data_IF_667833693192
#
_entry.id   IF_667833693192
#
_cell.length_a   1.000
_cell.length_b   1.000
_cell.length_c   1.000
_cell.angle_alpha   90.00
_cell.angle_beta   90.00
_cell.angle_gamma   90.00
#
_symmetry.space_group_name_H-M   'P 1'
#
loop_
_entity.id
_entity.type
_entity.pdbx_description
1 polymer ?
#
# COMPACT_ATOMS: atom_id res chain seq x y z
N UNK A 1 -6.34 -1.86 9.07
CA UNK A 1 -5.99 -1.59 7.41
C UNK A 1 -7.67 -1.16 7.21
N UNK A 2 -7.48 -0.31 6.25
CA UNK A 2 -8.72 0.17 5.40
C UNK A 2 -8.79 -1.30 4.35
N UNK A 3 -10.22 -1.33 3.87
CA UNK A 3 -10.73 -2.86 3.40
C UNK A 3 -9.94 -2.12 1.41
N UNK A 4 -9.76 -2.92 0.70
CA UNK A 4 -9.85 -2.46 -0.44
C UNK A 4 -11.02 -2.09 -1.70
N UNK A 5 -10.84 -1.11 -1.85
CA UNK A 5 -11.64 -0.37 -2.22
C UNK A 5 -11.89 0.25 -3.70
N UNK A 6 -12.57 0.46 -4.37
CA UNK A 6 -12.49 0.87 -5.76
C UNK A 6 -13.84 2.52 -5.41
N UNK A 7 -14.06 3.40 -5.95
CA UNK A 7 -15.04 4.44 -5.70
C UNK A 7 -15.81 4.20 -4.49
N UNK A 8 -15.06 3.95 -3.17
CA UNK A 8 -15.59 3.94 -1.77
C UNK A 8 -16.42 2.07 -1.83
N UNK A 9 -16.45 1.13 -2.82
CA UNK A 9 -16.82 -0.31 -3.00
C UNK A 9 -15.56 -0.75 -3.01
N UNK A 10 -15.75 -1.92 -1.69
CA UNK A 10 -14.98 -3.10 -1.51
C UNK A 10 -14.93 -3.74 -2.82
N UNK A 11 -13.44 -4.21 -2.89
CA UNK A 11 -12.85 -5.13 -3.98
C UNK A 11 -12.73 -6.21 -3.94
N UNK A 12 -13.05 -7.31 -4.97
CA UNK A 12 -12.67 -8.31 -4.97
C UNK A 12 -11.32 -9.18 -5.55
N UNK A 13 -11.08 -9.99 -5.02
CA UNK A 13 -9.33 -10.70 -5.33
C UNK A 13 -9.42 -11.05 -6.37
N UNK A 14 -7.99 -10.52 -6.52
CA UNK A 14 -7.17 -10.73 -7.89
C UNK A 14 -7.27 -12.29 -8.62
N UNK A 15 -7.52 -13.87 -7.52
CA UNK A 15 -7.44 -14.94 -8.43
C UNK A 15 -8.40 -14.93 -9.32
N UNK A 16 -9.79 -14.07 -9.16
CA UNK A 16 -10.59 -14.50 -9.89
C UNK A 16 -10.82 -13.83 -11.60
N UNK A 17 -9.01 -13.24 -12.20
CA UNK A 17 -9.34 -12.98 -13.28
C UNK A 17 -8.19 -12.95 -14.27
N UNK A 18 -7.35 -14.75 -13.58
CA UNK A 18 -6.30 -15.11 -14.76
C UNK A 18 -4.91 -14.38 -14.97
N UNK A 19 -4.61 -13.73 -13.28
CA UNK A 19 -3.46 -13.77 -13.22
C UNK A 19 -2.46 -12.54 -13.44
N UNK A 20 -3.19 -11.65 -14.31
CA UNK A 20 -2.94 -10.56 -14.82
C UNK A 20 -3.55 -9.32 -14.06
N UNK A 21 -3.04 -7.98 -13.44
CA UNK A 21 -3.25 -6.94 -13.08
C UNK A 21 -4.16 -6.57 -13.98
N UNK A 22 -5.81 -6.37 -13.83
CA UNK A 22 -6.90 -5.60 -14.95
C UNK A 22 -7.25 -4.51 -14.16
N UNK A 23 -6.92 -3.02 -14.63
CA UNK A 23 -7.13 -1.61 -14.42
C UNK A 23 -8.90 -1.31 -14.79
N UNK A 24 -9.68 -0.58 -13.70
CA UNK A 24 -10.64 0.02 -13.96
C UNK A 24 -11.20 0.69 -15.33
N UNK A 25 -10.52 0.59 -16.82
CA UNK A 25 -10.70 1.59 -17.48
C UNK A 25 -10.20 0.49 -19.19
N UNK A 26 -11.24 0.74 -20.19
CA UNK A 26 -11.37 0.61 -21.61
C UNK A 26 -11.41 -1.32 -21.46
N UNK A 27 -10.24 -1.97 -21.79
CA UNK A 27 -10.54 -3.38 -22.86
C UNK A 27 -10.78 -3.85 -20.97
N UNK A 28 -10.19 -3.96 -20.52
CA UNK A 28 -9.84 -4.05 -18.96
C UNK A 28 -11.09 -4.54 -18.13
N UNK A 29 -11.62 -3.21 -18.13
CA UNK A 29 -13.01 -3.09 -17.60
C UNK A 29 -14.20 -3.54 -18.03
N UNK A 30 -14.17 -4.21 -19.65
CA UNK A 30 -15.17 -4.76 -19.95
C UNK A 30 -14.80 -6.76 -19.75
N UNK A 31 -13.58 -6.89 -19.45
CA UNK A 31 -13.26 -8.07 -18.82
C UNK A 31 -14.05 -8.27 -17.52
N UNK A 32 -13.45 -7.05 -16.51
CA UNK A 32 -13.94 -7.86 -15.46
C UNK A 32 -15.77 -7.34 -14.96
N UNK A 33 -16.45 -6.65 -15.68
CA UNK A 33 -17.81 -6.68 -15.78
C UNK A 33 -18.77 -8.01 -16.80
N UNK A 34 -17.62 -8.62 -17.81
CA UNK A 34 -17.64 -9.68 -17.68
C UNK A 34 -18.11 -10.56 -17.00
N UNK A 35 -16.48 -11.09 -16.22
CA UNK A 35 -16.41 -11.65 -15.02
C UNK A 35 -17.52 -11.85 -13.50
N UNK A 36 -17.36 -10.85 -13.77
CA UNK A 36 -18.40 -10.18 -12.42
C UNK A 36 -20.25 -10.62 -12.90
N UNK A 37 -20.67 -10.33 -14.07
CA UNK A 37 -22.22 -11.16 -14.70
C UNK A 37 -21.73 -12.41 -14.58
N UNK A 38 -20.97 -12.91 -14.98
CA UNK A 38 -20.77 -14.15 -14.80
C UNK A 38 -20.88 -15.23 -13.22
N UNK A 39 -20.32 -14.22 -12.71
CA UNK A 39 -20.81 -14.52 -10.59
C UNK A 39 -21.90 -14.04 -10.67
N UNK A 40 -22.29 -13.27 -11.29
CA UNK A 40 -23.73 -13.30 -10.86
C UNK A 40 -25.08 -14.23 -11.06
N UNK A 41 -24.74 -14.39 -12.29
CA UNK A 41 -25.39 -15.15 -12.72
C UNK A 41 -24.76 -17.27 -12.08
N UNK A 42 -23.80 -17.10 -11.96
CA UNK A 42 -23.62 -18.47 -11.21
C UNK A 42 -23.42 -18.77 -9.24
N UNK A 43 -24.04 -17.58 -8.95
CA UNK A 43 -24.66 -17.50 -7.74
C UNK A 43 -25.94 -17.53 -7.83
N UNK A 44 -26.69 -17.56 -8.60
CA UNK A 44 -27.96 -17.78 -8.95
C UNK A 44 -28.91 -16.19 -8.08
N UNK A 45 -28.18 -14.97 -8.30
CA UNK A 45 -28.47 -14.52 -7.39
C UNK A 45 -28.31 -13.80 -5.75
N UNK A 46 -27.77 -15.01 -5.43
CA UNK A 46 -27.66 -15.47 -4.15
C UNK A 46 -26.41 -14.37 -4.02
N UNK A 47 -26.50 -13.53 -2.74
CA UNK A 47 -25.78 -12.22 -2.26
C UNK A 47 -24.57 -12.94 -2.10
N UNK A 48 -23.44 -13.15 -1.39
CA UNK A 48 -21.87 -13.70 -0.73
C UNK A 48 -22.85 -13.16 0.59
N UNK A 49 -23.59 -13.92 1.14
CA UNK A 49 -23.07 -14.06 2.83
C UNK A 49 -22.29 -13.48 3.16
N UNK A 50 -20.86 -14.30 3.13
CA UNK A 50 -19.62 -13.70 4.35
C UNK A 50 -19.31 -12.69 3.71
N UNK A 51 -19.30 -11.88 2.89
CA UNK A 51 -18.94 -10.17 2.60
C UNK A 51 -20.24 -9.72 3.72
N UNK A 52 -21.65 -10.10 3.44
CA UNK A 52 -22.65 -9.53 4.70
C UNK A 52 -22.19 -9.64 6.01
N UNK A 53 -22.10 -11.10 6.52
CA UNK A 53 -21.82 -11.51 7.61
C UNK A 53 -20.43 -11.00 8.75
N UNK A 54 -19.52 -10.69 7.29
CA UNK A 54 -18.10 -10.26 8.11
C UNK A 54 -18.48 -8.95 8.83
N UNK A 55 -19.50 -8.12 8.76
CA UNK A 55 -19.56 -6.83 9.11
C UNK A 55 -21.03 -6.83 9.77
N UNK A 56 -21.76 -7.98 9.73
CA UNK A 56 -23.25 -7.49 10.53
C UNK A 56 -23.22 -7.92 11.87
N UNK A 57 -22.11 -7.97 12.99
CA UNK A 57 -21.79 -8.56 14.18
C UNK A 57 -21.42 -6.86 14.43
N UNK A 58 -20.47 -6.18 13.80
CA UNK A 58 -20.10 -4.59 14.02
C UNK A 58 -20.99 -3.90 14.32
N UNK A 59 -21.80 -4.06 13.16
CA UNK A 59 -22.61 -2.61 13.00
C UNK A 59 -24.06 -2.91 13.31
N UNK A 60 -24.15 -4.23 13.48
CA UNK A 60 -26.35 -4.48 14.44
C UNK A 60 -25.35 -4.37 15.97
N UNK A 61 -24.31 -5.18 17.04
CA UNK A 61 -24.66 -5.12 17.87
C UNK A 61 -22.89 -4.13 18.23
N UNK A 62 -23.70 -3.51 19.07
CA UNK A 62 -22.77 -2.24 20.06
C UNK A 62 -21.89 -3.21 20.56
N UNK A 63 -20.33 -3.15 20.20
CA UNK A 63 -19.25 -4.15 21.07
C UNK A 63 -19.57 -3.43 22.62
N UNK A 64 -19.26 -4.43 23.37
CA UNK A 64 -19.40 -4.03 25.08
C UNK A 64 -17.93 -3.37 24.90
N UNK A 65 -17.66 -2.47 25.85
CA UNK A 65 -16.63 -2.31 25.72
C UNK A 65 -15.43 -3.11 26.86
N UNK A 66 -14.04 -3.11 26.47
CA UNK A 66 -13.49 -4.39 26.87
C UNK A 66 -13.19 -4.22 28.12
N UNK A 67 -12.87 -2.48 28.38
CA UNK A 67 -12.53 -1.99 29.18
C UNK A 67 -13.05 -0.61 29.87
N UNK A 68 -12.41 0.25 30.57
CA UNK A 68 -13.36 1.34 30.73
C UNK A 68 -12.50 2.86 29.94
N UNK A 69 -13.26 3.80 29.55
CA UNK A 69 -12.28 4.47 28.79
C UNK A 69 -11.08 5.39 29.18
N UNK A 70 -10.17 5.75 28.69
CA UNK A 70 -9.13 6.49 29.11
C UNK A 70 -9.60 7.61 29.77
N UNK A 71 -8.77 8.00 30.56
CA UNK A 71 -9.32 9.38 31.25
C UNK A 71 -7.96 10.42 30.71
N UNK A 72 -7.96 11.49 30.12
CA UNK A 72 -7.00 12.59 29.87
C UNK A 72 -5.77 12.62 30.69
N UNK A 73 -6.01 12.13 31.94
CA UNK A 73 -4.58 11.84 32.41
C UNK A 73 -3.91 10.30 32.29
N UNK A 74 -4.88 9.31 31.64
CA UNK A 74 -4.40 8.53 31.05
C UNK A 74 -3.20 8.60 29.73
N UNK A 75 -3.72 9.63 29.15
CA UNK A 75 -3.43 9.86 27.35
C UNK A 75 -2.38 10.78 27.14
N UNK A 76 -2.01 11.71 28.28
CA UNK A 76 -0.93 12.90 28.46
C UNK A 76 0.62 11.95 28.97
N UNK A 77 1.64 12.61 27.70
CA UNK A 77 2.57 11.91 27.19
C UNK A 77 3.18 10.08 26.59
N UNK A 78 1.58 9.64 26.43
CA UNK A 78 1.92 8.30 25.82
C UNK A 78 2.71 8.42 24.36
N UNK A 79 3.00 9.40 24.13
CA UNK A 79 3.94 9.21 22.57
C UNK A 79 5.37 9.59 23.14
N UNK A 80 5.95 10.24 24.18
CA UNK A 80 6.97 11.03 24.45
C UNK A 80 7.85 9.85 24.16
N UNK A 81 7.89 8.45 24.62
CA UNK A 81 8.78 7.08 24.55
C UNK A 81 9.23 6.87 22.97
N UNK A 82 8.83 7.60 21.44
CA UNK A 82 9.01 7.52 20.48
C UNK A 82 9.60 8.80 19.45
N UNK A 83 9.69 9.50 20.69
CA UNK A 83 10.35 11.05 20.26
C UNK A 83 12.09 10.88 20.81
N UNK A 84 12.85 10.64 20.18
CA UNK A 84 14.64 11.25 20.46
C UNK A 84 15.36 11.76 19.43
N UNK A 85 16.44 11.31 19.53
CA UNK A 85 17.39 11.80 18.65
C UNK A 85 17.60 11.26 17.59
N UNK A 86 17.99 11.74 16.51
CA UNK A 86 18.33 10.97 14.96
C UNK A 86 18.82 9.66 15.08
N UNK A 87 19.86 9.61 15.94
CA UNK A 87 21.41 8.20 16.11
C UNK A 87 20.24 7.72 16.87
N UNK A 88 18.74 7.79 17.55
CA UNK A 88 18.80 6.87 18.22
C UNK A 88 17.62 5.71 17.07
N UNK A 89 17.20 6.43 15.66
CA UNK A 89 16.60 5.95 14.80
C UNK A 89 17.56 4.70 14.38
N UNK A 90 16.86 3.65 13.55
CA UNK A 90 17.59 2.56 12.98
C UNK A 90 17.71 2.46 11.79
N UNK A 91 19.25 2.63 11.28
CA UNK A 91 19.36 3.34 9.96
C UNK A 91 20.02 1.49 9.48
N UNK A 92 18.91 0.81 10.15
CA UNK A 92 19.26 -0.58 9.27
C UNK A 92 17.96 -1.08 9.05
N UNK A 93 16.85 -0.66 9.83
CA UNK A 93 15.20 -1.48 9.66
C UNK A 93 15.14 -0.31 8.46
N UNK A 94 14.83 -0.54 7.20
CA UNK A 94 15.09 0.04 6.03
C UNK A 94 13.64 -0.71 5.48
N UNK A 95 13.15 0.07 5.19
CA UNK A 95 10.83 -0.17 4.09
C UNK A 95 11.28 0.28 2.92
N UNK A 96 10.21 -0.15 1.98
CA UNK A 96 10.32 -0.39 0.55
C UNK A 96 8.98 0.25 0.57
N UNK A 97 8.77 0.78 -0.44
CA UNK A 97 6.88 0.87 -1.51
C UNK A 97 6.19 -0.21 -1.99
N UNK A 98 5.33 -0.77 -0.99
CA UNK A 98 4.30 -1.95 -2.37
C UNK A 98 3.19 -0.78 -2.81
N UNK A 99 2.52 -0.66 -4.00
CA UNK A 99 1.82 -0.88 -4.31
C UNK A 99 0.42 -1.68 -4.27
N UNK A 100 -1.01 -1.09 -3.97
CA UNK A 100 -1.96 -2.33 -4.68
C UNK A 100 -2.70 -2.00 -5.66
N UNK A 101 -2.13 -2.95 -6.12
CA UNK A 101 -2.59 -2.37 -7.59
C UNK A 101 -4.20 -2.54 -7.74
N UNK A 102 -5.03 -3.26 -6.91
CA UNK A 102 -6.36 -3.25 -6.97
C UNK A 102 -7.09 -2.07 -6.62
N UNK A 103 -6.59 -0.94 -5.58
CA UNK A 103 -6.82 0.28 -5.26
C UNK A 103 -6.04 1.26 -6.38
N UNK A 104 -5.60 0.46 -7.02
CA UNK A 104 -4.59 2.21 -7.42
C UNK A 104 -5.94 2.44 -8.79
N UNK A 105 -5.80 4.21 -8.87
CA UNK A 105 -6.16 4.76 -9.69
C UNK A 105 -5.69 5.20 -11.13
N UNK A 106 -4.33 4.64 -11.41
CA UNK A 106 -3.71 4.94 -12.51
C UNK A 106 -3.13 6.04 -12.65
N UNK A 107 -2.96 6.92 -11.85
CA UNK A 107 -2.88 8.68 -11.80
C UNK A 107 -1.45 8.77 -12.22
N UNK A 108 -0.32 8.26 -11.87
CA UNK A 108 0.60 8.47 -12.20
C UNK A 108 1.87 9.02 -11.05
N UNK A 109 1.11 9.76 -10.13
CA UNK A 109 1.45 10.47 -9.38
C UNK A 109 2.92 10.18 -8.24
N UNK A 110 2.38 8.58 -7.84
CA UNK A 110 3.88 8.41 -7.39
C UNK A 110 4.97 7.78 -8.46
N UNK A 111 4.67 7.43 -10.04
CA UNK A 111 6.05 7.26 -10.47
C UNK A 111 6.26 9.16 -11.04
N UNK A 112 5.99 9.80 -11.16
CA UNK A 112 6.45 11.60 -11.36
C UNK A 112 6.99 12.04 -10.69
N UNK A 113 6.81 11.64 -9.13
CA UNK A 113 7.28 12.01 -7.62
C UNK A 113 8.76 11.60 -7.72
N UNK A 114 8.47 10.19 -7.93
CA UNK A 114 9.49 8.97 -7.89
C UNK A 114 10.95 9.64 -8.88
N UNK A 115 10.10 10.33 -9.80
CA UNK A 115 11.58 10.64 -10.92
C UNK A 115 11.96 11.83 -10.87
N UNK A 116 10.86 12.97 -10.39
CA UNK A 116 11.81 14.08 -10.13
C UNK A 116 12.10 14.63 -9.16
N UNK A 117 11.73 14.24 -8.36
CA UNK A 117 11.92 14.04 -6.43
C UNK A 117 12.61 12.84 -5.81
N UNK A 118 12.57 11.83 -6.33
CA UNK A 118 13.40 10.34 -5.98
C UNK A 118 14.05 10.24 -6.73
N UNK A 119 14.51 8.96 -6.79
CA UNK A 119 15.12 7.46 -7.35
C UNK A 119 14.57 6.85 -8.22
N UNK A 120 13.58 7.11 -9.26
CA UNK A 120 13.56 6.93 -10.81
C UNK A 120 13.13 4.92 -10.60
N UNK A 121 12.59 4.66 -8.87
CA UNK A 121 12.81 3.51 -8.83
C UNK A 121 11.08 2.74 -8.96
N UNK A 122 10.02 3.45 -9.86
CA UNK A 122 8.68 2.71 -10.42
C UNK A 122 9.14 2.88 -12.05
N UNK A 123 8.52 1.70 -12.53
CA UNK A 123 8.33 1.32 -12.99
C UNK A 123 6.56 1.57 -13.91
N UNK A 124 6.50 2.35 -14.91
CA UNK A 124 4.87 3.26 -14.68
C UNK A 124 4.43 2.29 -15.86
N UNK A 125 3.66 0.75 -15.84
CA UNK A 125 3.32 0.59 -17.42
C UNK A 125 2.59 1.16 -18.76
N UNK A 126 3.00 1.30 -19.99
CA UNK A 126 2.34 2.02 -21.04
C UNK A 126 0.69 1.99 -21.57
N UNK A 127 0.02 0.45 -21.06
CA UNK A 127 -1.04 0.35 -21.33
C UNK A 127 -2.10 0.28 -20.18
N UNK A 128 -1.76 -0.14 -18.97
CA UNK A 128 -2.00 -0.54 -17.81
C UNK A 128 -2.24 0.42 -17.00
N UNK A 129 -1.52 1.63 -17.13
CA UNK A 129 -1.01 2.51 -16.29
C UNK A 129 -0.62 2.32 -15.05
N UNK A 130 -0.54 0.51 -14.48
CA UNK A 130 -0.35 0.44 -13.09
C UNK A 130 1.82 0.77 -13.06
N UNK A 131 1.53 1.18 -11.73
CA UNK A 131 2.84 1.02 -11.02
C UNK A 131 3.09 0.30 -10.75
N UNK A 132 4.38 -0.31 -11.04
CA UNK A 132 5.79 -1.14 -10.14
C UNK A 132 6.38 -0.58 -9.06
N UNK A 133 6.81 -0.69 -7.73
CA UNK A 133 8.10 -0.25 -7.57
C UNK A 133 9.26 -1.66 -7.78
N UNK A 134 10.23 -1.06 -8.28
CA UNK A 134 11.65 -1.87 -7.87
C UNK A 134 12.20 -1.99 -6.81
N UNK A 135 12.07 -2.81 -6.00
CA UNK A 135 12.72 -3.32 -4.91
C UNK A 135 14.05 -2.48 -4.21
N UNK A 136 14.79 -3.31 -5.41
CA UNK A 136 16.54 -3.50 -5.64
C UNK A 136 16.52 -1.33 -5.51
N UNK A 137 15.86 -0.52 -6.19
CA UNK A 137 16.13 0.82 -6.26
C UNK A 137 15.49 1.79 -5.16
N UNK A 138 13.90 1.23 -4.91
CA UNK A 138 13.71 2.04 -3.91
C UNK A 138 14.56 2.37 -2.28
N UNK A 139 14.73 3.85 -1.89
CA UNK A 139 14.95 4.10 -0.69
C UNK A 139 14.61 3.73 0.27
N UNK A 140 12.99 3.65 -0.05
CA UNK A 140 12.34 3.54 1.33
C UNK A 140 11.80 5.53 1.87
N UNK A 141 11.94 6.42 0.73
CA UNK A 141 11.82 7.87 1.39
C UNK A 141 10.65 8.07 1.53
N UNK A 142 9.44 7.43 1.41
CA UNK A 142 8.20 7.38 1.34
C UNK A 142 7.25 8.88 0.68
N UNK A 143 8.04 9.15 -0.31
CA UNK A 143 7.97 10.81 -1.21
C UNK A 143 6.04 9.71 -2.15
N UNK A 144 6.44 8.66 -2.40
CA UNK A 144 5.02 8.32 -3.12
C UNK A 144 3.78 8.12 -2.54
N UNK A 145 4.22 7.36 -1.73
CA UNK A 145 2.92 7.19 -0.51
C UNK A 145 2.09 8.40 0.04
N UNK A 146 3.14 9.82 0.30
CA UNK A 146 2.79 11.25 0.96
C UNK A 146 1.70 11.73 -0.71
N UNK A 147 2.35 11.41 -1.94
CA UNK A 147 1.24 12.21 -2.94
C UNK A 147 0.18 11.30 -3.04
N UNK A 148 0.42 10.06 -3.01
CA UNK A 148 -1.18 9.13 -3.65
C UNK A 148 -2.19 9.54 -3.21
N UNK A 149 -3.28 9.63 -4.08
CA UNK A 149 -4.58 9.94 -3.80
C UNK A 149 -5.45 9.26 -2.97
N UNK A 150 -5.36 8.28 -3.16
CA UNK A 150 -6.20 6.89 -2.66
C UNK A 150 -5.43 6.19 -1.08
N UNK A 151 -6.46 6.66 -0.41
CA UNK A 151 -5.60 6.36 1.39
C UNK A 151 -5.03 4.84 1.72
N UNK A 152 -4.30 4.36 1.85
CA UNK A 152 -3.36 3.37 2.08
C UNK A 152 -3.27 2.74 1.02
N UNK A 153 -3.44 3.17 -0.87
CA UNK A 153 -2.97 2.13 -1.86
C UNK A 153 -1.13 2.05 -1.58
N UNK A 154 -0.93 2.63 -1.49
CA UNK A 154 0.88 2.68 -1.06
C UNK A 154 1.06 2.01 0.37
N UNK A 155 1.97 1.25 0.52
CA UNK A 155 2.23 1.16 1.72
C UNK A 155 3.71 0.76 2.17
N UNK A 156 4.82 0.92 3.14
CA UNK A 156 5.69 1.02 3.64
C UNK A 156 5.71 -0.42 4.26
N UNK A 157 6.46 -1.44 3.45
CA UNK A 157 6.86 -2.71 3.92
C UNK A 157 8.35 -2.97 4.72
N UNK A 158 8.83 -3.81 5.19
CA UNK A 158 9.92 -3.74 5.34
C UNK A 158 10.74 -4.74 4.84
N UNK A 159 12.19 -3.77 4.40
CA UNK A 159 12.70 -4.12 3.23
C UNK A 159 13.48 -5.41 3.70
N UNK A 160 13.03 -6.50 2.29
CA UNK A 160 14.07 -7.77 3.12
C UNK A 160 15.45 -8.33 2.80
N UNK A 161 15.91 -6.98 1.90
CA UNK A 161 17.54 -6.88 1.85
C UNK A 161 17.98 -6.11 2.37
N UNK A 162 19.57 -6.11 2.82
CA UNK A 162 20.11 -4.99 2.86
C UNK A 162 20.60 -4.00 2.30
N UNK A 163 20.07 -2.57 2.61
CA UNK A 163 20.33 -1.35 2.06
C UNK A 163 21.57 -1.00 2.02
N UNK A 164 21.88 -1.04 0.59
CA UNK A 164 23.30 -0.27 0.18
C UNK A 164 22.84 1.25 -0.37
N UNK A 165 23.07 2.25 0.58
CA UNK A 165 23.24 3.66 0.11
C UNK A 165 23.64 3.92 -1.48
N UNK A 166 23.15 4.70 -2.49
CA UNK A 166 23.65 5.04 -3.66
C UNK A 166 24.77 5.88 -3.77
N UNK A 167 26.18 5.57 -3.43
CA UNK A 167 27.08 6.86 -3.84
C UNK A 167 27.45 7.44 -4.38
N UNK A 168 26.96 7.24 -5.64
CA UNK A 168 27.40 7.85 -7.19
C UNK A 168 28.74 7.51 -7.48
N UNK A 169 29.59 7.86 -7.10
CA UNK A 169 30.97 7.31 -7.12
C UNK A 169 31.75 6.19 -5.67
N UNK A 170 32.43 5.83 -6.43
CA UNK A 170 33.01 4.57 -5.24
C UNK A 170 33.89 5.69 -4.60
N UNK A 171 33.75 4.48 -2.90
CA UNK A 171 33.99 5.50 -1.80
C UNK A 171 35.65 5.40 -1.98
N UNK A 172 36.45 6.11 -1.70
CA UNK A 172 37.26 5.99 -1.76
C UNK A 172 38.11 4.68 -0.59
N UNK A 173 39.10 3.99 -0.95
CA UNK A 173 39.52 2.85 -0.08
C UNK A 173 40.55 3.55 1.37
N UNK A 174 39.49 3.66 2.10
CA UNK A 174 40.43 4.24 2.53
C UNK A 174 41.51 3.23 3.41
N UNK A 175 43.01 3.40 3.33
CA UNK A 175 44.18 3.00 3.86
C UNK A 175 44.17 2.92 5.15
N UNK A 176 44.33 2.14 6.40
CA UNK A 176 44.27 2.84 7.17
C UNK A 176 44.77 3.66 7.99
N UNK A 177 43.46 4.19 8.48
CA UNK A 177 44.07 5.57 9.41
C UNK A 177 44.97 5.02 10.53
N UNK A 178 46.30 5.73 10.51
CA UNK A 178 47.26 5.43 12.00
C UNK A 178 46.64 5.68 13.00
#
# INVERSE_FOLDING_TARGET
MNERQQGGKPVKEMGTLGGEHLPYFGPARAVRAKAWAQECSQSAGGVSLALAERHLDRRLCRPVPRSSPPTVADIIGRALDKVGAYNELSNKEHVVALVDEEMCINCGKCYMTCNDTGYQAIDFDAKTHLPVVREADCTGCTLCHSVCPVPDCIRMVERKTLYMPKRGIPVASTSPVP
#
